data_IF_480008952573
#
_entry.id   IF_480008952573
#
_cell.length_a   1.000
_cell.length_b   1.000
_cell.length_c   1.000
_cell.angle_alpha   90.00
_cell.angle_beta   90.00
_cell.angle_gamma   90.00
#
_symmetry.space_group_name_H-M   'P 1'
#
loop_
_entity.id
_entity.type
_entity.pdbx_description
1 polymer ?
#
# COMPACT_ATOMS: atom_id res chain seq x y z
N UNK A 1 30.27 -14.86 -5.60
CA UNK A 1 31.30 -13.46 -5.22
C UNK A 1 30.65 -12.39 -5.17
N UNK A 2 29.50 -11.44 -4.98
CA UNK A 2 28.91 -10.50 -4.60
C UNK A 2 29.26 -10.40 -3.57
N UNK A 3 29.12 -10.80 -2.40
CA UNK A 3 29.40 -10.61 -1.00
C UNK A 3 30.91 -10.31 -0.26
N UNK A 4 31.51 -10.62 -0.93
CA UNK A 4 33.12 -10.21 -0.89
C UNK A 4 33.50 -8.55 -1.41
N UNK A 5 32.96 -8.31 -2.29
CA UNK A 5 33.17 -6.77 -2.61
C UNK A 5 32.21 -5.86 -1.76
N UNK A 6 31.65 -6.25 -1.20
CA UNK A 6 30.59 -5.26 -0.11
C UNK A 6 31.45 -5.40 1.14
N UNK A 7 31.85 -6.00 1.55
CA UNK A 7 32.84 -5.85 3.15
C UNK A 7 34.35 -4.64 2.43
N UNK A 8 34.78 -4.69 1.47
CA UNK A 8 36.33 -4.02 0.99
C UNK A 8 35.84 -2.75 0.93
N UNK A 9 34.36 -2.24 0.42
CA UNK A 9 33.77 -0.81 0.40
C UNK A 9 33.51 -0.56 1.68
N UNK A 10 33.33 -1.16 2.78
CA UNK A 10 32.81 -0.66 4.21
C UNK A 10 33.95 -0.38 4.89
N UNK A 11 35.22 -0.82 4.69
CA UNK A 11 36.66 -0.10 5.37
C UNK A 11 37.04 1.09 4.86
N UNK A 12 36.38 1.71 4.22
CA UNK A 12 36.61 3.21 3.29
C UNK A 12 35.79 4.04 3.32
N UNK A 13 34.32 3.63 3.84
CA UNK A 13 33.60 5.00 4.07
C UNK A 13 33.03 5.41 5.06
N UNK A 14 32.73 6.90 5.86
CA UNK A 14 32.11 7.48 6.66
C UNK A 14 30.79 6.26 7.68
N UNK A 15 30.86 6.29 8.89
CA UNK A 15 29.73 5.57 8.95
C UNK A 15 28.72 7.13 9.33
N UNK A 16 27.38 6.68 8.60
CA UNK A 16 26.27 8.14 9.24
C UNK A 16 25.74 8.19 7.57
N UNK A 17 25.98 7.45 6.25
CA UNK A 17 25.38 7.70 4.98
C UNK A 17 23.83 7.27 5.16
N UNK A 18 22.84 7.92 4.54
CA UNK A 18 21.59 6.99 5.02
C UNK A 18 21.52 6.13 3.87
N UNK A 19 22.35 5.61 2.97
CA UNK A 19 22.78 4.48 1.99
C UNK A 19 23.07 3.37 2.55
N UNK A 20 23.72 3.08 3.56
CA UNK A 20 24.17 2.13 4.72
C UNK A 20 23.25 1.21 5.31
N UNK A 21 22.10 1.78 6.25
CA UNK A 21 20.91 1.20 6.80
C UNK A 21 20.34 0.34 6.13
N UNK A 22 20.18 0.06 5.02
CA UNK A 22 19.52 -1.62 4.82
C UNK A 22 20.83 -2.36 4.10
N UNK A 23 22.07 -2.46 4.24
CA UNK A 23 22.79 -3.11 3.46
C UNK A 23 23.18 -4.59 4.27
N UNK A 24 22.75 -4.43 5.23
CA UNK A 24 22.63 -5.26 6.03
C UNK A 24 21.24 -6.03 6.58
N UNK A 25 19.85 -5.67 5.89
CA UNK A 25 18.65 -6.27 6.26
C UNK A 25 18.26 -7.65 5.23
N UNK A 26 17.95 -8.73 5.88
CA UNK A 26 17.50 -9.85 5.11
C UNK A 26 16.35 -9.28 3.96
N UNK A 27 16.14 -9.82 3.10
CA UNK A 27 14.83 -9.83 2.33
C UNK A 27 13.53 -10.37 3.09
N UNK A 28 13.68 -11.23 3.90
CA UNK A 28 12.55 -12.02 4.96
C UNK A 28 12.36 -10.59 5.95
N UNK A 29 13.48 -9.96 6.44
CA UNK A 29 13.09 -8.83 7.17
C UNK A 29 12.23 -7.69 6.70
N UNK A 30 12.65 -7.24 5.46
CA UNK A 30 12.12 -6.33 4.88
C UNK A 30 10.71 -6.63 4.22
N UNK A 31 10.80 -8.01 3.65
CA UNK A 31 8.96 -8.33 3.64
C UNK A 31 8.42 -8.23 4.88
N UNK A 32 8.55 -8.59 5.79
CA UNK A 32 8.04 -8.53 7.36
C UNK A 32 7.31 -7.14 7.66
N UNK A 33 9.13 -6.62 7.44
CA UNK A 33 8.24 -5.00 7.74
C UNK A 33 7.26 -4.40 6.80
N UNK A 34 7.09 -4.83 5.25
CA UNK A 34 6.34 -4.74 4.32
C UNK A 34 5.30 -5.31 4.50
N UNK A 35 4.79 -6.64 4.74
CA UNK A 35 3.65 -6.63 5.65
C UNK A 35 3.22 -6.12 6.88
N UNK A 36 3.47 -5.36 7.40
CA UNK A 36 3.00 -4.74 8.24
C UNK A 36 2.25 -3.60 8.03
N UNK A 37 2.26 -3.15 6.71
CA UNK A 37 1.72 -2.43 5.93
C UNK A 37 0.51 -2.83 5.66
N UNK A 38 0.36 -3.89 5.13
CA UNK A 38 -1.00 -4.62 5.04
C UNK A 38 -2.21 -4.83 6.44
N UNK A 39 -0.81 -4.84 7.65
CA UNK A 39 -1.85 -4.61 8.74
C UNK A 39 -2.65 -3.32 8.81
N UNK A 40 -1.51 -2.76 8.43
CA UNK A 40 -1.99 -1.02 8.67
C UNK A 40 -3.70 -0.39 7.81
N UNK A 41 -3.36 -0.82 6.62
CA UNK A 41 -4.19 -0.75 5.89
C UNK A 41 -5.87 -1.47 5.84
N UNK A 42 -5.16 -2.88 6.51
CA UNK A 42 -6.55 -3.43 6.88
C UNK A 42 -7.46 -2.22 7.97
N UNK A 43 -7.05 -1.27 8.66
CA UNK A 43 -7.77 -0.83 9.88
C UNK A 43 -8.37 0.58 8.73
N UNK A 44 -7.88 1.09 7.61
CA UNK A 44 -7.86 1.76 7.08
C UNK A 44 -9.84 2.00 6.81
N UNK A 45 -10.53 1.31 6.88
CA UNK A 45 -11.89 1.49 6.20
C UNK A 45 -12.98 1.53 7.77
N UNK A 46 -12.51 1.17 9.19
CA UNK A 46 -13.31 1.33 10.70
C UNK A 46 -12.57 2.62 10.70
N UNK A 47 -11.42 3.22 9.90
CA UNK A 47 -10.85 4.27 10.50
C UNK A 47 -11.45 5.30 10.34
N UNK A 48 -11.54 5.42 8.29
CA UNK A 48 -12.58 6.06 7.79
C UNK A 48 -14.03 6.74 8.00
N UNK A 49 -14.77 5.65 8.51
CA UNK A 49 -15.90 5.67 9.03
C UNK A 49 -15.88 6.78 9.97
N UNK A 50 -15.13 6.20 11.12
CA UNK A 50 -14.83 6.69 12.77
C UNK A 50 -14.53 8.51 12.07
N UNK A 51 -13.92 9.15 10.67
CA UNK A 51 -13.81 10.68 10.64
C UNK A 51 -15.52 10.67 10.03
N UNK A 52 -16.59 10.39 9.86
CA UNK A 52 -17.36 11.00 9.73
C UNK A 52 -17.72 11.42 8.21
N UNK A 53 -17.93 12.45 8.33
CA UNK A 53 -18.90 13.44 6.70
C UNK A 53 -17.31 13.84 6.12
N UNK A 54 -16.23 13.85 6.20
CA UNK A 54 -15.11 14.24 5.63
C UNK A 54 -15.10 14.21 4.05
N UNK A 55 -15.17 15.21 2.93
CA UNK A 55 -15.02 14.68 2.08
C UNK A 55 -13.28 14.34 2.27
N UNK A 56 -13.70 13.50 0.78
CA UNK A 56 -12.28 12.44 0.70
C UNK A 56 -11.21 13.26 0.25
N UNK A 57 -11.30 14.48 -0.50
CA UNK A 57 -9.68 14.93 -0.74
C UNK A 57 -9.08 16.02 0.39
N UNK A 58 -10.12 16.28 0.66
CA UNK A 58 -9.84 17.07 2.37
C UNK A 58 -9.45 15.93 3.47
N UNK A 59 -10.00 14.59 3.65
CA UNK A 59 -9.40 13.87 4.35
C UNK A 59 -8.20 13.32 3.64
N UNK A 60 -7.73 13.11 2.43
CA UNK A 60 -6.89 13.04 1.97
C UNK A 60 -5.69 13.90 2.03
N UNK A 61 -6.07 14.95 2.06
CA UNK A 61 -4.81 16.27 2.39
C UNK A 61 -4.42 16.43 3.71
N UNK A 62 -5.26 15.95 4.48
CA UNK A 62 -5.12 16.43 6.47
C UNK A 62 -4.11 14.76 6.54
N UNK A 63 -4.55 13.68 5.86
CA UNK A 63 -3.98 12.51 6.64
C UNK A 63 -1.95 12.36 5.81
N UNK A 64 -2.24 12.88 4.58
CA UNK A 64 -0.91 12.46 4.02
C UNK A 64 0.05 13.85 4.65
N UNK A 65 -0.30 14.79 5.04
CA UNK A 65 0.09 16.14 5.41
C UNK A 65 0.59 15.35 6.98
N UNK A 66 0.34 14.61 7.84
CA UNK A 66 0.12 13.74 8.91
C UNK A 66 1.37 13.07 8.45
N UNK A 67 1.24 12.10 7.51
CA UNK A 67 1.98 11.20 7.22
C UNK A 67 3.18 11.59 6.57
N UNK A 68 3.61 12.75 5.64
CA UNK A 68 4.93 13.67 5.69
C UNK A 68 5.61 14.04 6.97
N UNK A 69 4.21 14.67 8.06
CA UNK A 69 5.16 15.14 9.12
C UNK A 69 5.88 13.94 9.85
N UNK A 70 5.34 12.68 10.34
CA UNK A 70 5.57 11.30 11.07
C UNK A 70 7.00 11.02 10.16
N UNK A 71 6.87 10.99 8.49
CA UNK A 71 8.31 10.31 7.73
C UNK A 71 9.45 12.26 8.29
N UNK A 72 9.04 12.91 8.39
CA UNK A 72 10.08 14.51 8.32
C UNK A 72 10.63 14.36 9.59
N UNK A 73 9.85 13.89 10.82
CA UNK A 73 10.37 14.23 12.20
C UNK A 73 11.25 12.56 12.46
N UNK A 74 11.14 11.61 11.65
CA UNK A 74 12.47 10.44 11.56
C UNK A 74 13.56 11.18 11.19
N UNK A 75 14.04 12.23 10.76
CA UNK A 75 15.05 13.30 10.31
C UNK A 75 15.81 13.76 11.70
N UNK A 76 15.23 14.45 12.93
CA UNK A 76 15.36 14.79 13.47
C UNK A 76 16.61 14.06 13.85
N UNK A 77 17.59 15.21 14.32
CA UNK A 77 18.66 14.11 14.27
C UNK A 77 19.99 13.40 13.70
N UNK A 78 19.56 13.38 12.73
CA UNK A 78 20.09 12.69 11.29
C UNK A 78 20.32 13.95 9.99
N UNK A 79 22.12 14.28 10.64
CA UNK A 79 22.32 15.30 9.55
C UNK A 79 22.33 14.69 7.68
N UNK A 80 22.17 15.56 7.39
CA UNK A 80 21.59 15.31 5.28
C UNK A 80 20.41 14.31 5.11
N UNK A 81 19.44 14.42 6.39
CA UNK A 81 18.26 13.57 6.06
C UNK A 81 17.15 14.03 4.52
N UNK A 82 17.68 15.38 4.84
CA UNK A 82 16.63 16.50 4.22
C UNK A 82 17.19 16.17 2.49
N UNK A 83 18.60 15.85 1.90
CA UNK A 83 18.55 15.53 0.85
C UNK A 83 18.31 14.17 0.02
N UNK A 84 17.50 13.36 0.97
CA UNK A 84 16.32 12.75 0.90
C UNK A 84 14.99 12.72 -0.38
N UNK A 85 15.20 14.13 -0.50
CA UNK A 85 13.93 15.02 -1.32
C UNK A 85 14.75 15.72 -2.74
N UNK A 86 16.38 15.32 -2.65
CA UNK A 86 17.00 15.87 -3.95
C UNK A 86 16.95 14.49 -4.86
N UNK A 87 15.87 14.05 -5.38
CA UNK A 87 15.99 12.91 -6.71
C UNK A 87 15.31 13.83 -7.62
N UNK A 88 15.85 12.53 -8.59
CA UNK A 88 15.26 12.93 -10.24
C UNK A 88 13.93 13.24 -10.21
N UNK A 89 13.35 14.25 -11.27
CA UNK A 89 11.92 14.23 -11.76
C UNK A 89 11.41 13.26 -11.99
N UNK A 90 12.14 11.70 -12.55
CA UNK A 90 10.76 10.87 -12.78
C UNK A 90 10.68 10.15 -11.51
N UNK A 91 11.59 10.44 -10.65
CA UNK A 91 11.22 9.88 -9.38
C UNK A 91 10.20 10.19 -8.36
N UNK A 92 10.52 11.52 -8.50
CA UNK A 92 8.91 12.68 -7.92
C UNK A 92 7.52 11.87 -8.92
N UNK A 93 7.69 11.62 -10.14
CA UNK A 93 6.51 11.42 -10.80
C UNK A 93 5.55 10.22 -10.58
N UNK A 94 7.12 9.33 -10.29
CA UNK A 94 6.77 7.90 -10.19
C UNK A 94 6.03 8.02 -8.29
N UNK A 95 6.87 8.49 -7.69
CA UNK A 95 6.07 8.35 -6.26
C UNK A 95 4.74 9.18 -6.29
N UNK A 96 5.24 10.91 -6.56
CA UNK A 96 3.34 11.28 -6.61
C UNK A 96 2.50 10.92 -7.33
N UNK A 97 2.47 10.30 -8.39
CA UNK A 97 1.84 9.72 -9.12
C UNK A 97 1.41 8.69 -8.37
N UNK A 98 1.99 8.05 -8.12
CA UNK A 98 1.59 6.19 -7.56
C UNK A 98 0.36 6.66 -5.88
N UNK A 99 1.33 8.01 -5.49
CA UNK A 99 0.76 7.95 -4.07
C UNK A 99 -1.07 9.01 -4.83
N UNK A 100 -0.90 10.17 -5.32
CA UNK A 100 -1.83 11.00 -5.47
C UNK A 100 -2.62 10.55 -6.52
N UNK A 101 -1.77 9.66 -7.97
CA UNK A 101 -2.75 9.39 -9.15
C UNK A 101 -3.74 7.97 -8.74
N UNK A 102 -3.62 7.32 -7.50
CA UNK A 102 -4.09 6.37 -7.22
C UNK A 102 -5.11 6.83 -6.59
N UNK A 103 -5.06 7.70 -5.59
CA UNK A 103 -6.07 8.04 -4.70
C UNK A 103 -7.17 9.12 -5.06
N UNK A 104 -7.00 10.16 -6.47
CA UNK A 104 -7.61 10.56 -6.94
C UNK A 104 -8.58 9.49 -8.74
N UNK A 105 -8.04 8.81 -8.51
CA UNK A 105 -8.69 8.06 -9.90
C UNK A 105 -9.44 7.01 -8.22
N UNK A 106 -8.94 6.56 -7.55
CA UNK A 106 -10.29 5.51 -6.86
C UNK A 106 -11.19 6.33 -6.21
N UNK A 107 -10.95 7.45 -5.78
CA UNK A 107 -12.54 8.84 -5.01
C UNK A 107 -13.11 8.83 -6.25
N UNK A 108 -12.50 8.86 -7.56
CA UNK A 108 -13.29 9.31 -8.89
C UNK A 108 -14.50 8.16 -9.20
N UNK A 109 -13.91 6.42 -8.66
CA UNK A 109 -14.93 5.59 -9.01
C UNK A 109 -15.42 5.33 -7.98
N UNK A 110 -15.31 5.61 -6.54
CA UNK A 110 -16.37 5.89 -5.44
C UNK A 110 -17.37 6.90 -5.77
N UNK A 111 -17.12 7.55 -6.78
CA UNK A 111 -18.23 8.37 -6.71
C UNK A 111 -19.30 7.70 -8.22
N UNK A 112 -18.52 7.77 -9.27
CA UNK A 112 -18.80 6.87 -10.54
C UNK A 112 -19.65 6.02 -10.50
N UNK A 113 -19.40 4.87 -9.95
CA UNK A 113 -19.52 3.16 -9.52
C UNK A 113 -19.87 2.80 -8.50
N UNK A 114 -20.63 2.19 -7.97
CA UNK A 114 -20.84 1.07 -6.90
C UNK A 114 -19.52 0.96 -6.22
N UNK A 115 -19.64 1.35 -4.42
CA UNK A 115 -18.23 0.82 -4.01
C UNK A 115 -18.00 -0.30 -4.09
N UNK A 116 -18.68 -1.39 -4.13
CA UNK A 116 -18.36 -2.94 -4.27
C UNK A 116 -17.74 -3.42 -5.28
N UNK A 117 -17.80 -2.68 -6.45
CA UNK A 117 -17.63 -3.33 -8.06
C UNK A 117 -16.56 -1.97 -8.12
N UNK A 118 -16.45 -1.07 -7.33
CA UNK A 118 -15.28 -0.20 -7.56
C UNK A 118 -14.29 -0.53 -7.02
N UNK A 119 -14.44 -1.45 -5.51
CA UNK A 119 -13.51 -1.46 -4.79
C UNK A 119 -12.63 -2.88 -5.28
N UNK A 120 -13.74 -4.16 -5.88
CA UNK A 120 -13.35 -5.16 -6.37
C UNK A 120 -12.53 -5.08 -7.78
N UNK A 121 -12.90 -4.48 -8.64
CA UNK A 121 -11.71 -3.87 -9.43
C UNK A 121 -10.38 -3.19 -9.27
N UNK A 122 -10.58 -2.56 -8.11
CA UNK A 122 -9.26 -2.21 -7.44
C UNK A 122 -8.34 -3.01 -6.64
N UNK A 123 -8.78 -3.76 -5.92
CA UNK A 123 -8.62 -5.27 -5.57
C UNK A 123 -7.58 -6.08 -6.97
N UNK A 124 -7.86 -5.64 -8.22
CA UNK A 124 -6.95 -5.82 -8.71
C UNK A 124 -5.42 -5.84 -8.78
N UNK A 125 -5.08 -4.87 -7.80
CA UNK A 125 -4.09 -4.03 -7.84
C UNK A 125 -2.77 -5.33 -7.40
N UNK A 126 -3.17 -6.32 -6.39
CA UNK A 126 -1.80 -6.96 -5.82
C UNK A 126 -1.92 -8.31 -6.69
N UNK A 127 -3.04 -8.32 -7.12
CA UNK A 127 -2.23 -9.60 -8.81
C UNK A 127 -1.70 -9.07 -9.67
N UNK A 128 -1.66 -8.11 -9.86
CA UNK A 128 -0.92 -6.84 -11.22
C UNK A 128 0.30 -7.00 -10.57
N UNK A 129 0.62 -6.72 -9.59
CA UNK A 129 1.75 -6.82 -8.70
C UNK A 129 2.75 -7.78 -8.71
N UNK A 130 2.26 -9.08 -8.76
CA UNK A 130 2.21 -10.54 -9.16
C UNK A 130 3.15 -10.43 -10.16
N UNK A 131 1.64 -10.04 -10.98
CA UNK A 131 2.42 -10.43 -12.47
C UNK A 131 3.35 -9.53 -13.10
N UNK A 132 3.29 -8.20 -12.98
CA UNK A 132 4.41 -7.26 -13.07
C UNK A 132 5.72 -7.11 -12.57
N UNK A 133 5.52 -8.03 -11.61
CA UNK A 133 7.46 -8.49 -10.55
C UNK A 133 7.98 -8.99 -12.17
N UNK A 134 7.18 -10.08 -12.76
CA UNK A 134 7.80 -10.50 -14.04
C UNK A 134 8.62 -10.14 -14.86
N UNK A 135 8.16 -8.30 -14.76
CA UNK A 135 9.18 -7.63 -15.82
C UNK A 135 9.98 -6.89 -15.22
N UNK A 136 10.52 -7.68 -13.73
CA UNK A 136 12.06 -6.80 -13.03
C UNK A 136 13.16 -7.59 -13.61
N UNK A 137 14.33 -7.13 -13.52
CA UNK A 137 15.61 -7.80 -13.66
C UNK A 137 15.41 -8.78 -12.77
N UNK A 138 16.27 -10.26 -12.34
CA UNK A 138 16.33 -11.08 -12.09
C UNK A 138 15.67 -11.66 -10.81
N UNK A 139 14.02 -11.35 -11.31
CA UNK A 139 12.71 -11.67 -10.16
C UNK A 139 12.21 -12.96 -11.29
N UNK A 140 11.80 -13.91 -11.20
CA UNK A 140 11.29 -15.32 -12.02
C UNK A 140 9.52 -15.52 -11.29
N UNK A 141 8.97 -15.54 -12.02
CA UNK A 141 7.95 -15.26 -11.73
C UNK A 141 7.39 -16.70 -12.04
N UNK A 142 7.35 -17.96 -10.55
CA UNK A 142 6.61 -18.98 -10.51
C UNK A 142 5.54 -19.41 -10.52
N UNK A 143 4.89 -20.51 -11.14
CA UNK A 143 3.72 -20.97 -10.79
C UNK A 143 2.74 -20.49 -9.66
N UNK A 144 3.05 -20.87 -8.12
CA UNK A 144 2.73 -20.74 -7.04
C UNK A 144 2.65 -19.39 -6.87
N UNK A 145 3.47 -18.48 -7.40
CA UNK A 145 3.01 -17.36 -6.92
C UNK A 145 1.84 -16.59 -7.65
N UNK A 146 1.59 -17.02 -9.08
CA UNK A 146 0.33 -16.74 -9.77
C UNK A 146 -1.14 -17.54 -8.74
N UNK A 147 -0.88 -18.79 -8.67
CA UNK A 147 -1.87 -19.29 -7.73
C UNK A 147 -2.43 -18.76 -6.39
N UNK A 148 -1.39 -18.58 -5.74
CA UNK A 148 -1.30 -17.58 -4.48
C UNK A 148 -2.25 -16.54 -4.74
N UNK A 149 -2.17 -15.99 -5.81
CA UNK A 149 -2.08 -14.60 -5.85
C UNK A 149 -3.91 -14.89 -6.95
N UNK A 150 -3.88 -15.69 -7.52
CA UNK A 150 -5.65 -15.79 -8.18
C UNK A 150 -7.17 -16.85 -6.81
N UNK A 151 -6.19 -17.68 -5.69
CA UNK A 151 -6.88 -17.63 -4.77
C UNK A 151 -7.35 -16.39 -3.62
N UNK A 152 -6.40 -15.58 -3.17
CA UNK A 152 -6.58 -14.66 -2.82
C UNK A 152 -7.66 -13.55 -3.98
N UNK A 153 -7.70 -13.59 -5.20
CA UNK A 153 -8.50 -12.91 -5.94
C UNK A 153 -9.57 -13.45 -5.88
N UNK A 154 -9.65 -14.69 -6.06
CA UNK A 154 -11.15 -15.39 -5.32
C UNK A 154 -11.37 -15.58 -3.99
N UNK A 155 -11.08 -15.33 -3.37
CA UNK A 155 -11.43 -15.28 -1.73
C UNK A 155 -12.14 -13.50 -1.40
N UNK A 156 -11.08 -12.92 -2.62
CA UNK A 156 -11.85 -11.27 -2.46
C UNK A 156 -13.09 -10.99 -3.18
N UNK A 157 -13.61 -11.61 -4.29
CA UNK A 157 -14.21 -11.79 -4.98
C UNK A 157 -15.54 -12.61 -4.48
N UNK A 158 -15.23 -13.56 -3.56
CA UNK A 158 -16.40 -14.01 -2.74
C UNK A 158 -16.69 -12.83 -1.36
N UNK A 159 -16.00 -12.04 -0.74
CA UNK A 159 -16.35 -11.69 0.22
C UNK A 159 -17.17 -10.22 -0.40
N UNK A 160 -16.86 -9.75 -1.62
CA UNK A 160 -17.81 -8.85 -2.33
C UNK A 160 -19.03 -9.22 -2.92
N UNK A 161 -19.25 -10.67 -2.77
CA UNK A 161 -20.38 -11.22 -4.06
C UNK A 161 -21.24 -11.12 -3.13
N UNK A 162 -21.45 -10.85 -1.86
CA UNK A 162 -22.75 -10.70 -0.63
C UNK A 162 -23.35 -8.96 -0.76
N UNK A 163 -22.68 -8.24 -1.38
CA UNK A 163 -22.81 -6.97 -1.08
C UNK A 163 -23.18 -6.46 -3.06
N UNK A 164 -23.57 -7.49 -3.47
CA UNK A 164 -23.86 -6.59 -5.32
C UNK A 164 -25.48 -6.23 -4.83
N UNK A 165 -25.25 -5.07 -5.68
CA UNK A 165 -26.16 -3.93 -5.67
C UNK A 165 -26.83 -3.77 -6.91
N UNK A 166 -27.71 -2.89 -7.23
CA UNK A 166 -28.32 -3.35 -8.01
C UNK A 166 -27.77 -3.40 -9.93
N UNK A 167 -28.52 -4.21 -10.71
CA UNK A 167 -27.10 -4.33 -11.57
C UNK A 167 -26.38 -3.59 -12.46
N UNK A 168 -25.47 -3.99 -13.51
CA UNK A 168 -24.77 -3.35 -14.39
C UNK A 168 -25.52 -1.93 -14.63
N UNK A 169 -25.34 -0.93 -14.79
CA UNK A 169 -25.48 -0.03 -15.67
C UNK A 169 -24.29 0.92 -16.24
N UNK A 170 -24.63 1.13 -17.90
CA UNK A 170 -23.75 1.64 -18.56
C UNK A 170 -23.44 3.04 -17.98
N UNK A 171 -23.96 3.96 -17.34
CA UNK A 171 -23.18 4.82 -16.87
C UNK A 171 -22.47 4.83 -15.63
N UNK A 172 -22.00 3.65 -15.41
CA UNK A 172 -20.95 3.60 -14.03
C UNK A 172 -20.02 3.14 -14.94
N UNK A 173 -19.79 2.92 -16.26
CA UNK A 173 -18.56 2.20 -17.03
C UNK A 173 -17.57 3.28 -16.42
N UNK A 174 -17.44 4.94 -16.62
CA UNK A 174 -16.77 5.35 -16.23
C UNK A 174 -15.53 5.58 -14.55
N UNK A 175 -16.78 4.91 -13.95
CA UNK A 175 -16.04 5.03 -12.19
C UNK A 175 -15.23 3.58 -12.48
N UNK A 176 -15.93 2.10 -13.11
CA UNK A 176 -15.45 0.99 -13.13
C UNK A 176 -14.08 1.00 -13.63
N UNK A 177 -13.52 1.99 -14.75
CA UNK A 177 -12.41 2.16 -15.26
C UNK A 177 -11.72 2.98 -14.67
N UNK A 178 -12.50 3.76 -13.52
CA UNK A 178 -11.38 4.78 -12.93
C UNK A 178 -10.72 3.58 -11.62
N UNK A 179 -11.59 2.75 -11.26
CA UNK A 179 -11.35 1.70 -10.51
C UNK A 179 -9.96 0.81 -10.44
N UNK A 180 -10.78 0.63 -12.04
CA UNK A 180 -9.00 -0.18 -13.02
C UNK A 180 -7.72 0.52 -12.89
N UNK A 181 -7.96 1.64 -13.65
CA UNK A 181 -6.81 2.54 -13.45
C UNK A 181 -5.71 2.86 -12.18
N UNK A 182 -6.63 2.72 -10.68
CA UNK A 182 -6.31 3.18 -10.14
C UNK A 182 -5.83 1.64 -9.64
N UNK A 183 -5.84 0.62 -9.32
CA UNK A 183 -5.22 -0.86 -9.72
C UNK A 183 -3.86 -0.75 -10.18
N UNK A 184 -3.91 -0.30 -11.82
CA UNK A 184 -3.07 -0.49 -12.47
C UNK A 184 -2.01 0.65 -11.76
N UNK A 185 -2.72 1.72 -11.25
CA UNK A 185 -1.23 2.91 -11.24
C UNK A 185 -0.61 2.66 -10.01
N UNK A 186 -1.11 1.67 -9.07
CA UNK A 186 -0.69 1.15 -7.75
C UNK A 186 0.21 0.18 -7.74
N UNK A 187 -0.37 -0.84 -8.58
CA UNK A 187 0.56 -1.77 -9.05
C UNK A 187 1.97 -1.46 -9.50
N UNK A 188 2.00 -0.59 -10.78
CA UNK A 188 3.16 0.04 -11.74
C UNK A 188 4.30 1.07 -10.80
N UNK A 189 3.42 1.82 -9.60
CA UNK A 189 4.23 2.46 -8.67
C UNK A 189 4.92 1.49 -7.68
N UNK A 190 4.18 0.57 -7.39
CA UNK A 190 4.91 -0.40 -6.03
C UNK A 190 5.77 -1.49 -6.67
N UNK A 191 5.89 -1.86 -8.00
CA UNK A 191 6.72 -2.39 -8.92
C UNK A 191 8.38 -1.59 -9.44
N UNK A 192 7.17 -0.03 -9.54
CA UNK A 192 8.75 0.52 -10.18
C UNK A 192 9.46 1.24 -8.83
N UNK A 193 9.27 0.47 -7.66
CA UNK A 193 9.57 1.39 -6.40
C UNK A 193 10.92 0.27 -6.02
N UNK A 194 10.85 -0.84 -6.87
CA UNK A 194 11.61 -2.24 -6.81
C UNK A 194 13.16 -1.72 -7.93
N UNK A 195 12.94 -0.79 -9.01
CA UNK A 195 14.15 -0.11 -9.57
C UNK A 195 14.70 0.94 -9.01
N UNK A 196 13.43 1.50 -7.87
CA UNK A 196 14.17 2.88 -7.43
C UNK A 196 15.07 2.24 -6.10
N UNK A 197 15.33 1.55 -5.42
CA UNK A 197 16.71 1.16 -4.53
C UNK A 197 17.61 2.05 -3.87
N UNK A 198 18.27 2.52 -5.13
CA UNK A 198 18.97 4.19 -4.58
C UNK A 198 18.27 5.23 -3.91
N UNK A 199 16.99 5.65 -3.86
CA UNK A 199 16.26 6.27 -3.37
C UNK A 199 16.03 6.10 -2.14
N UNK A 200 16.25 6.70 -1.28
CA UNK A 200 16.23 6.62 0.21
C UNK A 200 14.88 6.52 0.78
N UNK A 201 14.34 5.87 1.60
CA UNK A 201 12.27 5.57 1.58
C UNK A 201 11.99 6.23 2.41
N UNK A 202 13.30 7.93 3.08
CA UNK A 202 13.02 9.27 4.01
C UNK A 202 12.45 10.05 2.76
N UNK A 203 12.52 9.79 1.39
CA UNK A 203 11.97 10.50 -0.07
C UNK A 203 10.62 10.44 0.14
N UNK A 204 9.67 9.16 0.40
CA UNK A 204 8.34 8.83 0.60
C UNK A 204 7.83 10.55 1.63
N UNK A 205 8.32 10.89 3.11
CA UNK A 205 7.60 12.40 3.55
C UNK A 205 7.64 13.30 2.55
N UNK A 206 8.36 13.79 1.18
CA UNK A 206 8.34 14.19 0.26
C UNK A 206 7.31 13.87 -0.62
N UNK A 207 6.83 12.17 -1.03
CA UNK A 207 6.18 12.46 -1.79
C UNK A 207 4.70 12.59 -0.93
N UNK A 208 4.18 12.16 -0.01
CA UNK A 208 3.39 12.56 1.06
C UNK A 208 3.20 14.14 1.00
N UNK A 209 4.19 14.79 1.05
CA UNK A 209 3.48 16.25 1.25
C UNK A 209 3.19 16.88 0.03
N UNK A 210 3.95 15.99 -1.26
CA UNK A 210 3.07 16.84 -2.03
C UNK A 210 1.76 16.05 -2.91
N UNK A 211 1.44 14.87 -2.41
CA UNK A 211 0.29 14.17 -2.37
C UNK A 211 -0.56 15.41 -1.62
N UNK A 212 -0.39 15.25 -0.24
CA UNK A 212 -1.17 15.78 0.64
C UNK A 212 -1.40 17.68 0.17
N UNK A 213 -0.66 18.64 -0.77
CA UNK A 213 -0.52 19.83 -1.24
C UNK A 213 -1.61 19.97 -2.60
N UNK A 214 -1.44 18.60 -3.63
CA UNK A 214 -2.30 18.35 -4.73
C UNK A 214 -3.86 18.26 -3.91
N UNK A 215 -4.08 16.80 -2.89
CA UNK A 215 -5.33 16.92 -2.59
C UNK A 215 -5.88 18.08 -2.00
N UNK A 216 -5.62 19.02 -1.04
CA UNK A 216 -6.21 20.32 -0.73
C UNK A 216 -6.00 21.17 -1.80
N UNK A 217 -5.42 21.66 -3.09
CA UNK A 217 -5.85 22.06 -4.50
C UNK A 217 -6.83 21.32 -4.94
N UNK A 218 -7.30 20.30 -4.88
CA UNK A 218 -8.59 19.36 -5.64
C UNK A 218 -9.55 19.31 -4.73
N UNK A 219 -9.60 19.15 -3.19
CA UNK A 219 -10.07 19.97 -2.19
C UNK A 219 -10.63 20.86 -2.24
N UNK A 220 -9.81 22.47 -2.34
CA UNK A 220 -10.43 23.88 -2.49
C UNK A 220 -10.99 24.30 -3.78
N UNK A 221 -10.75 23.18 -4.51
CA UNK A 221 -11.52 23.31 -6.01
C UNK A 221 -12.92 22.38 -6.36
N UNK A 222 -13.15 21.72 -5.68
CA UNK A 222 -13.95 20.38 -5.84
C UNK A 222 -15.11 20.28 -4.64
N UNK A 223 -14.56 20.12 -3.43
CA UNK A 223 -15.32 19.84 -2.51
C UNK A 223 -15.96 21.39 -1.23
N UNK A 224 -16.62 20.95 -0.52
CA UNK A 224 -17.24 22.04 0.67
C UNK A 224 -16.12 21.48 1.92
N UNK A 225 -15.43 22.52 2.19
CA UNK A 225 -14.56 21.91 3.73
C UNK A 225 -15.56 21.60 4.69
N UNK A 226 -15.38 20.50 5.60
CA UNK A 226 -16.29 19.85 6.74
C UNK A 226 -15.51 19.64 8.05
N UNK A 227 -15.51 20.53 8.66
CA UNK A 227 -14.02 20.08 10.30
C UNK A 227 -14.68 19.05 10.61
N UNK A 228 -13.62 18.59 11.47
CA UNK A 228 -14.47 17.34 12.25
C UNK A 228 -15.15 18.18 13.59
N UNK A 229 -15.93 17.93 14.36
CA UNK A 229 -16.77 18.29 15.12
C UNK A 229 -16.84 17.78 16.77
N UNK A 230 -15.76 16.27 16.88
CA UNK A 230 -15.20 15.23 17.81
C UNK A 230 -14.35 14.96 18.06
N UNK A 231 -13.41 15.13 19.37
CA UNK A 231 -12.07 14.60 19.43
C UNK A 231 -11.96 13.28 18.87
N UNK A 232 -13.15 12.13 18.79
CA UNK A 232 -12.97 11.15 18.29
C UNK A 232 -12.96 10.89 16.60
N UNK A 233 -13.22 12.11 15.74
CA UNK A 233 -12.71 12.19 14.33
C UNK A 233 -12.04 12.47 14.62
N UNK A 234 -11.35 13.65 15.11
CA UNK A 234 -9.87 13.90 15.49
C UNK A 234 -8.35 13.46 15.41
N UNK A 235 -8.88 12.17 16.13
CA UNK A 235 -8.50 10.98 16.88
C UNK A 235 -8.15 10.17 15.63
N UNK A 236 -9.44 9.57 14.94
CA UNK A 236 -9.17 8.44 13.57
C UNK A 236 -8.58 9.29 12.71
N UNK A 237 -8.68 10.99 12.12
CA UNK A 237 -7.74 11.27 11.61
C UNK A 237 -6.12 11.16 11.42
N UNK A 238 -6.21 11.34 12.89
CA UNK A 238 -4.45 11.80 13.51
C UNK A 238 -4.03 10.13 13.20
N UNK A 239 -4.69 9.23 13.54
CA UNK A 239 -4.90 7.90 13.44
C UNK A 239 -4.71 7.12 12.25
N UNK A 240 -5.22 7.77 11.18
CA UNK A 240 -5.26 7.66 9.50
C UNK A 240 -3.81 8.08 8.79
N UNK A 241 -3.58 9.13 9.59
CA UNK A 241 -1.86 9.94 8.96
C UNK A 241 -1.10 9.33 9.30
N UNK A 242 -1.29 8.75 10.51
CA UNK A 242 -0.19 8.20 11.20
C UNK A 242 0.83 6.83 10.91
N UNK A 243 -0.86 5.85 11.15
CA UNK A 243 -0.95 4.30 10.22
C UNK A 243 -0.74 3.95 9.04
N UNK A 244 -2.20 4.09 8.55
CA UNK A 244 -2.48 3.88 7.41
C UNK A 244 -1.99 4.31 5.96
N UNK A 245 -2.03 5.45 6.37
CA UNK A 245 -1.67 6.97 5.07
C UNK A 245 -0.22 7.51 5.45
N UNK A 246 0.48 7.04 6.83
CA UNK A 246 1.86 7.41 7.19
C UNK A 246 2.73 6.38 7.14
N UNK A 247 3.08 5.63 8.29
CA UNK A 247 3.86 4.64 8.57
C UNK A 247 3.85 3.30 6.93
N UNK A 248 2.73 3.20 6.68
CA UNK A 248 2.49 1.97 6.04
C UNK A 248 3.12 2.52 4.50
N UNK A 249 2.78 3.57 3.94
CA UNK A 249 3.81 3.88 2.78
C UNK A 249 4.95 3.91 3.13
N UNK A 250 5.63 4.00 4.01
CA UNK A 250 6.99 3.99 4.45
C UNK A 250 7.64 2.44 4.68
N UNK A 251 6.80 1.51 5.32
CA UNK A 251 7.17 0.04 5.36
C UNK A 251 6.56 -0.54 4.30
N UNK A 252 5.86 -0.23 3.06
CA UNK A 252 5.31 -0.64 2.24
C UNK A 252 6.54 -0.41 1.15
N UNK A 253 7.95 0.66 1.34
CA UNK A 253 8.35 0.98 0.43
C UNK A 253 9.79 0.40 0.84
N UNK A 254 9.96 0.27 1.72
CA UNK A 254 10.99 -0.97 1.97
C UNK A 254 11.08 -2.25 1.81
N UNK A 255 9.74 -2.60 1.77
CA UNK A 255 9.07 -4.40 1.45
C UNK A 255 9.31 -4.22 0.10
N UNK A 256 9.00 -3.37 -0.59
CA UNK A 256 8.68 -3.34 -2.26
C UNK A 256 10.42 -3.26 -2.65
N UNK A 257 10.87 -2.15 -2.14
CA UNK A 257 12.65 -2.68 -2.94
C UNK A 257 13.83 -3.53 -2.16
N UNK A 258 13.31 -4.18 -1.01
CA UNK A 258 14.00 -4.96 -0.41
C UNK A 258 13.26 -6.34 -0.16
N UNK A 259 12.18 -6.31 0.03
CA UNK A 259 11.51 -7.65 0.07
C UNK A 259 11.06 -8.80 -0.80
N UNK A 260 10.08 -9.86 -0.56
CA UNK A 260 10.08 -10.69 -1.78
C UNK A 260 8.58 -9.68 -1.96
N UNK A 261 8.64 -9.32 -3.58
CA UNK A 261 7.59 -8.11 -3.88
C UNK A 261 6.30 -8.95 -4.05
N UNK A 262 6.64 -11.15 -4.51
CA UNK A 262 5.49 -11.68 -4.91
C UNK A 262 4.67 -11.90 -3.59
N UNK A 263 5.37 -12.34 -2.64
CA UNK A 263 5.08 -12.51 -0.98
C UNK A 263 3.64 -11.35 -0.64
N UNK A 264 4.31 -10.14 -0.88
CA UNK A 264 3.58 -8.91 -0.89
C UNK A 264 2.66 -9.05 -1.59
N UNK A 265 2.56 -8.49 -2.75
CA UNK A 265 1.55 -8.94 -3.82
C UNK A 265 0.41 -9.91 -3.20
N UNK A 266 0.87 -11.05 -3.04
CA UNK A 266 -0.27 -11.82 -2.73
C UNK A 266 -0.79 -11.79 -1.53
N UNK A 267 -0.25 -11.93 -0.35
CA UNK A 267 -0.72 -11.52 0.87
C UNK A 267 -1.07 -10.22 1.17
N UNK A 268 -1.52 -9.62 0.18
CA UNK A 268 -2.22 -7.92 0.39
C UNK A 268 -3.37 -8.26 0.06
N UNK A 269 -4.33 -9.13 -0.46
CA UNK A 269 -5.22 -9.96 -0.25
C UNK A 269 -6.03 -10.30 1.36
N UNK A 270 -5.09 -10.13 1.81
CA UNK A 270 -5.47 -10.41 3.10
C UNK A 270 -6.09 -8.88 3.50
N UNK A 271 -5.70 -7.91 3.22
CA UNK A 271 -6.19 -6.44 3.65
C UNK A 271 -7.64 -6.54 3.59
N UNK A 272 -9.01 -6.56 2.54
CA UNK A 272 -10.19 -6.72 2.46
C UNK A 272 -10.69 -7.51 3.44
N UNK A 273 -10.13 -8.65 3.81
CA UNK A 273 -10.55 -9.79 4.57
C UNK A 273 -10.68 -9.40 6.26
N UNK A 274 -8.87 -9.11 6.49
CA UNK A 274 -8.68 -8.27 7.87
C UNK A 274 -9.79 -6.86 7.82
N UNK A 275 -9.90 -6.33 7.07
CA UNK A 275 -10.82 -4.67 6.82
C UNK A 275 -12.07 -5.55 7.56
N UNK A 276 -12.66 -6.21 7.12
CA UNK A 276 -13.76 -6.82 7.13
C UNK A 276 -14.05 -7.21 8.50
N UNK A 277 -12.80 -8.08 9.13
CA UNK A 277 -12.69 -8.36 10.37
C UNK A 277 -13.36 -7.40 11.56
N UNK A 278 -12.37 -5.98 11.21
CA UNK A 278 -12.58 -4.98 12.28
C UNK A 278 -13.40 -4.59 11.93
N UNK A 279 -14.33 -4.70 10.63
CA UNK A 279 -15.43 -3.84 10.90
C UNK A 279 -16.54 -4.48 11.70
N UNK A 280 -16.49 -5.90 11.81
CA UNK A 280 -17.60 -7.06 12.55
C UNK A 280 -17.22 -6.71 14.08
N UNK A 281 -16.15 -6.79 14.37
CA UNK A 281 -15.37 -6.48 15.86
C UNK A 281 -16.05 -5.09 16.14
N UNK A 282 -15.74 -3.84 14.92
CA UNK A 282 -16.58 -2.38 15.59
C UNK A 282 -18.09 -2.56 15.55
N UNK A 283 -18.61 -3.58 15.29
CA UNK A 283 -20.17 -3.65 15.18
C UNK A 283 -20.67 -3.06 13.72
N UNK A 284 -20.26 -2.55 12.61
CA UNK A 284 -20.14 -2.05 11.39
C UNK A 284 -20.40 -2.98 10.53
N UNK A 285 -20.48 -4.24 10.67
CA UNK A 285 -20.60 -5.22 9.56
C UNK A 285 -21.38 -6.72 10.55
N UNK A 286 -21.52 -7.64 9.60
CA UNK A 286 -22.16 -8.74 10.12
C UNK A 286 -21.16 -10.14 9.83
N UNK A 287 -21.46 -11.06 10.85
CA UNK A 287 -20.29 -12.22 10.26
C UNK A 287 -20.95 -12.94 9.18
N UNK A 288 -20.58 -13.74 8.06
CA UNK A 288 -21.38 -14.77 7.25
C UNK A 288 -20.14 -15.87 6.91
N UNK A 289 -21.07 -16.48 6.65
CA UNK A 289 -20.37 -17.99 5.80
C UNK A 289 -19.89 -17.57 5.13
N UNK A 290 -19.67 -16.70 4.06
CA UNK A 290 -19.09 -16.26 2.98
C UNK A 290 -17.36 -16.03 3.43
N UNK A 291 -17.51 -15.16 4.71
CA UNK A 291 -16.50 -14.84 5.26
C UNK A 291 -15.21 -15.61 5.24
N UNK A 292 -16.06 -16.73 6.24
CA UNK A 292 -14.74 -18.12 6.43
C UNK A 292 -14.14 -18.96 5.06
N UNK A 293 -15.06 -19.01 4.63
CA UNK A 293 -14.71 -19.62 2.82
C UNK A 293 -13.77 -18.41 2.15
N UNK A 294 -14.01 -17.16 2.24
CA UNK A 294 -12.73 -16.06 1.52
C UNK A 294 -11.54 -16.20 2.48
N UNK A 295 -11.65 -16.55 3.71
CA UNK A 295 -10.65 -16.41 4.58
C UNK A 295 -9.36 -17.31 4.39
N UNK A 296 -10.22 -19.10 4.17
CA UNK A 296 -9.83 -20.00 3.91
C UNK A 296 -9.33 -19.73 2.67
N UNK A 297 -9.17 -19.13 1.20
CA UNK A 297 -8.93 -19.01 0.09
C UNK A 297 -7.86 -17.84 0.43
N UNK A 298 -7.42 -17.16 0.72
CA UNK A 298 -7.07 -15.80 1.31
C UNK A 298 -5.29 -16.34 1.78
N UNK A 299 -5.83 -16.91 2.83
CA UNK A 299 -4.95 -17.30 3.94
C UNK A 299 -4.03 -18.35 3.17
N UNK A 300 -5.03 -19.28 2.57
CA UNK A 300 -4.07 -20.51 1.90
C UNK A 300 -3.27 -19.97 0.64
N UNK A 301 -3.68 -19.19 -0.73
CA UNK A 301 -2.78 -18.41 -1.05
C UNK A 301 -1.91 -18.08 -0.76
N UNK A 302 -2.15 -16.96 0.31
CA UNK A 302 -0.65 -16.24 0.31
C UNK A 302 -0.01 -17.35 1.53
N UNK A 303 -0.27 -18.64 1.99
CA UNK A 303 0.79 -19.59 2.05
C UNK A 303 1.26 -19.95 1.06
N UNK A 304 0.33 -20.16 -0.23
CA UNK A 304 1.39 -20.94 -1.34
C UNK A 304 2.02 -20.00 -1.89
N UNK A 305 1.80 -18.49 -2.18
CA UNK A 305 2.92 -17.67 -2.58
C UNK A 305 4.43 -17.90 -1.98
N UNK A 306 4.16 -17.92 -0.74
CA UNK A 306 5.09 -17.43 0.42
C UNK A 306 6.22 -18.83 -0.07
N UNK A 307 5.74 -19.82 -0.22
CA UNK A 307 6.18 -21.26 -0.40
C UNK A 307 7.66 -21.26 -0.21
N UNK A 308 8.35 -20.47 -0.91
CA UNK A 308 10.03 -20.37 -1.35
C UNK A 308 10.31 -19.74 0.20
N UNK A 309 9.49 -18.78 0.73
CA UNK A 309 10.34 -17.57 1.84
C UNK A 309 10.12 -18.53 2.91
N UNK A 310 9.42 -19.83 3.15
CA UNK A 310 9.24 -20.44 4.14
C UNK A 310 10.28 -22.17 3.94
N UNK A 311 10.44 -22.62 2.73
CA UNK A 311 11.54 -23.27 2.72
C UNK A 311 12.39 -22.80 2.78
N UNK A 312 13.27 -21.63 3.10
CA UNK A 312 14.34 -21.53 3.62
C UNK A 312 15.18 -21.39 4.71
N UNK A 313 13.86 -22.05 5.61
CA UNK A 313 14.18 -22.47 6.81
C UNK A 313 14.88 -23.57 6.82
N UNK A 314 14.83 -24.85 5.65
CA UNK A 314 15.86 -25.47 5.50
C UNK A 314 17.03 -26.03 4.89
N UNK A 315 18.08 -24.98 5.24
CA UNK A 315 19.29 -25.03 5.27
C UNK A 315 20.29 -26.17 6.08
N UNK A 316 20.34 -27.13 6.22
CA UNK A 316 21.13 -28.40 7.04
C UNK A 316 22.31 -27.44 7.68
N UNK A 317 22.79 -27.02 9.14
CA UNK A 317 23.43 -27.22 9.54
C UNK A 317 24.97 -27.95 8.84
#
# INVERSE_FOLDING_TARGET
MAGHKCEARLRAGCPGHPRYRYCFMSARTATLIGLTAILMWSLLAVMTVATGRIPAFQLAAMTFAIGALVGSLTWIGRKGAIGALRQAPLTWIVGVGGLFGYHARYFLALRLAPPAEAGLLNYLWPLLIVLFSSLLPGERLAPHHVIGAMLGLAGTVLLFAGNRGEGFMPTQVPGLIAAFVAAFIWATYSVLSRRLKSVPTDAVAGFCAATALLAALVHGLAETTVWPDTALRWLAIVGLGVGPVGAAFYTWDIGMKHGDIRVLGAASYATPLLSTAFLILAGFAKASANIVVAAILIAGGGLIAAKDLLRLRRIPR
#
